data_IF_595309572593
#
_entry.id   IF_595309572593
#
_cell.length_a   1.000
_cell.length_b   1.000
_cell.length_c   1.000
_cell.angle_alpha   90.00
_cell.angle_beta   90.00
_cell.angle_gamma   90.00
#
_symmetry.space_group_name_H-M   'P 1'
#
loop_
_entity.id
_entity.type
_entity.pdbx_description
1 polymer ?
#
# COMPACT_ATOMS: atom_id res chain seq x y z
N UNK A 1 -20.74 29.00 -17.18
CA UNK A 1 -21.32 27.06 -17.90
C UNK A 1 -21.87 25.73 -17.31
N UNK A 2 -22.33 26.51 -15.95
CA UNK A 2 -22.48 25.38 -14.94
C UNK A 2 -23.96 25.57 -14.77
N UNK A 3 -24.92 25.48 -15.65
CA UNK A 3 -26.58 25.63 -15.60
C UNK A 3 -27.60 24.45 -15.69
N UNK A 4 -27.09 23.80 -15.87
CA UNK A 4 -27.79 22.32 -15.69
C UNK A 4 -27.78 21.47 -14.51
N UNK A 5 -28.38 21.01 -13.69
CA UNK A 5 -28.76 20.22 -12.80
C UNK A 5 -28.25 18.65 -13.25
N UNK A 6 -26.93 18.48 -13.45
CA UNK A 6 -26.69 17.08 -14.04
C UNK A 6 -26.17 16.23 -13.05
N UNK A 7 -26.78 15.73 -12.15
CA UNK A 7 -26.38 15.14 -10.94
C UNK A 7 -26.07 13.85 -11.00
N UNK A 8 -26.61 13.04 -12.49
CA UNK A 8 -25.44 11.87 -13.18
C UNK A 8 -23.92 12.39 -13.84
N UNK A 9 -23.98 13.25 -14.21
CA UNK A 9 -22.94 13.56 -15.15
C UNK A 9 -21.87 14.31 -13.54
N UNK A 10 -22.24 14.87 -12.61
CA UNK A 10 -21.43 15.29 -11.16
C UNK A 10 -21.24 13.90 -10.70
N UNK A 11 -21.99 12.82 -10.32
CA UNK A 11 -21.61 11.80 -10.10
C UNK A 11 -20.81 10.83 -10.66
N UNK A 12 -20.50 11.12 -11.94
CA UNK A 12 -19.75 10.45 -13.26
C UNK A 12 -18.61 11.00 -12.85
N UNK A 13 -18.45 12.48 -12.82
CA UNK A 13 -16.94 13.64 -12.19
C UNK A 13 -16.43 12.89 -11.18
N UNK A 14 -17.50 12.64 -10.16
CA UNK A 14 -16.57 12.00 -8.82
C UNK A 14 -15.86 10.80 -8.76
N UNK A 15 -17.00 9.59 -9.63
CA UNK A 15 -16.50 8.17 -9.55
C UNK A 15 -15.13 8.49 -10.80
N UNK A 16 -15.05 8.96 -11.66
CA UNK A 16 -13.58 9.44 -12.07
C UNK A 16 -12.48 10.02 -11.48
N UNK A 17 -12.91 11.10 -10.88
CA UNK A 17 -11.82 11.75 -9.72
C UNK A 17 -11.45 10.73 -8.83
N UNK A 18 -11.90 10.16 -8.52
CA UNK A 18 -11.82 8.61 -6.84
C UNK A 18 -10.98 7.66 -7.97
N UNK A 19 -11.53 7.51 -9.06
CA UNK A 19 -10.57 6.35 -10.05
C UNK A 19 -9.16 6.80 -10.07
N UNK A 20 -9.10 8.18 -10.55
CA UNK A 20 -7.92 8.85 -10.38
C UNK A 20 -6.53 8.81 -9.05
N UNK A 21 -7.62 9.23 -8.33
CA UNK A 21 -7.04 9.11 -6.96
C UNK A 21 -6.86 7.16 -6.35
N UNK A 22 -7.06 6.53 -6.65
CA UNK A 22 -6.43 5.55 -6.73
C UNK A 22 -4.87 4.76 -7.47
N UNK A 23 -4.31 5.93 -7.52
CA UNK A 23 -2.92 6.37 -7.65
C UNK A 23 -1.97 6.33 -6.75
N UNK A 24 -2.71 6.44 -5.17
CA UNK A 24 -1.90 6.56 -4.41
C UNK A 24 -0.40 6.15 -3.82
N UNK A 25 0.49 7.23 -4.14
CA UNK A 25 1.67 6.76 -4.34
C UNK A 25 2.20 5.49 -2.73
N UNK A 26 1.61 5.36 -1.62
CA UNK A 26 1.60 4.45 -1.11
C UNK A 26 0.89 3.54 -1.20
N UNK A 27 0.28 2.80 -2.19
CA UNK A 27 -0.08 1.64 -3.05
C UNK A 27 1.00 0.89 -3.84
N UNK A 28 2.55 1.46 -3.96
CA UNK A 28 3.93 1.19 -4.65
C UNK A 28 4.43 0.43 -3.90
N UNK A 29 5.32 -0.32 -4.61
CA UNK A 29 6.46 -1.24 -4.23
C UNK A 29 7.76 0.05 -4.52
N UNK A 30 7.43 0.52 -4.47
CA UNK A 30 8.65 1.70 -4.03
C UNK A 30 8.89 2.43 -2.76
N UNK A 31 7.11 2.78 -2.87
CA UNK A 31 6.72 3.52 -1.00
C UNK A 31 7.48 2.30 -0.45
N UNK A 32 6.73 1.23 -0.48
CA UNK A 32 6.71 0.12 0.46
C UNK A 32 8.20 -0.25 1.13
N UNK A 33 9.31 -0.51 -0.09
CA UNK A 33 10.60 -0.57 0.07
C UNK A 33 11.16 0.66 1.07
N UNK A 34 11.04 1.57 0.48
CA UNK A 34 11.46 3.22 1.29
C UNK A 34 10.83 3.08 2.94
N UNK A 35 9.46 2.62 2.78
CA UNK A 35 8.69 2.50 4.38
C UNK A 35 9.72 1.86 4.98
N UNK A 36 10.05 0.49 4.42
CA UNK A 36 10.75 -0.85 4.98
C UNK A 36 11.65 -0.47 5.78
N UNK A 37 12.70 0.41 5.21
CA UNK A 37 14.19 1.07 5.91
C UNK A 37 13.58 1.91 6.63
N UNK A 38 12.66 2.69 6.28
CA UNK A 38 12.49 3.75 7.60
C UNK A 38 12.36 2.66 8.72
N UNK A 39 11.02 1.48 8.51
CA UNK A 39 10.66 0.77 9.63
C UNK A 39 11.37 0.56 10.30
N UNK A 40 12.65 0.18 9.89
CA UNK A 40 13.98 -0.61 10.58
C UNK A 40 14.80 0.20 11.56
N UNK A 41 14.70 1.46 10.33
CA UNK A 41 15.54 2.47 11.25
C UNK A 41 14.65 3.04 12.27
N UNK A 42 13.36 3.19 12.36
CA UNK A 42 12.84 4.13 13.77
C UNK A 42 12.75 2.42 14.31
N UNK A 43 12.71 1.18 14.19
CA UNK A 43 12.70 0.27 15.41
C UNK A 43 13.88 0.09 16.17
N UNK A 44 14.91 0.23 15.45
CA UNK A 44 16.62 0.14 15.89
C UNK A 44 17.09 1.23 16.99
N UNK A 45 16.32 2.71 16.42
CA UNK A 45 17.09 3.91 16.67
C UNK A 45 16.33 4.70 18.06
N UNK A 46 14.62 4.52 17.93
CA UNK A 46 14.14 5.20 18.75
C UNK A 46 14.04 4.25 20.21
N UNK A 47 14.26 5.52 21.29
CA UNK A 47 14.01 4.37 22.67
C UNK A 47 12.81 4.67 22.91
N UNK A 48 11.72 5.17 22.42
CA UNK A 48 10.12 5.40 22.31
C UNK A 48 9.02 4.03 21.94
N UNK A 49 8.97 3.41 22.42
CA UNK A 49 7.77 2.18 22.24
C UNK A 49 6.34 2.35 21.61
N UNK A 50 6.11 3.84 22.00
CA UNK A 50 4.92 4.44 21.42
C UNK A 50 5.22 5.03 19.71
N UNK A 51 6.75 5.28 19.36
CA UNK A 51 7.05 5.41 17.99
C UNK A 51 7.54 4.27 17.45
N UNK A 52 7.81 3.36 18.15
CA UNK A 52 8.03 1.88 17.21
C UNK A 52 7.02 1.23 16.97
N UNK A 53 6.12 1.39 17.71
CA UNK A 53 4.67 0.93 17.24
C UNK A 53 3.62 1.65 16.78
N UNK A 54 4.04 3.01 16.62
CA UNK A 54 3.22 3.61 15.53
C UNK A 54 3.82 3.50 14.36
N UNK A 55 4.69 3.32 13.87
CA UNK A 55 5.58 2.99 12.73
C UNK A 55 5.47 1.25 12.25
N UNK A 56 5.56 0.40 13.21
CA UNK A 56 4.92 -0.75 13.15
C UNK A 56 3.58 -0.89 12.24
N UNK A 57 2.28 -0.31 13.24
CA UNK A 57 1.44 -0.15 13.10
C UNK A 57 0.91 0.18 11.04
N UNK A 58 1.67 1.01 10.95
CA UNK A 58 1.74 1.72 9.29
C UNK A 58 2.17 0.73 8.59
N UNK A 59 3.09 0.09 9.05
CA UNK A 59 3.79 -0.99 8.10
C UNK A 59 2.67 -2.09 8.12
N UNK A 60 2.21 -2.77 9.33
CA UNK A 60 0.83 -3.69 9.24
C UNK A 60 -0.09 -2.75 8.09
N UNK A 61 -0.43 -2.00 8.33
CA UNK A 61 -1.48 -0.91 7.28
C UNK A 61 -1.30 -1.36 6.45
N UNK A 62 0.03 -1.18 5.67
CA UNK A 62 0.53 -1.21 3.91
C UNK A 62 0.51 -2.83 3.65
N UNK A 63 0.82 -3.67 4.85
CA UNK A 63 0.52 -5.35 4.57
C UNK A 63 -0.84 -5.69 4.37
N UNK A 64 -1.64 -5.03 4.83
CA UNK A 64 -3.42 -5.16 5.01
C UNK A 64 -4.08 -4.78 3.57
N UNK A 65 -3.43 -3.61 3.31
CA UNK A 65 -4.11 -2.76 2.03
C UNK A 65 -3.47 -4.10 0.66
N UNK A 66 -2.62 -4.28 0.95
CA UNK A 66 -1.81 -5.35 -0.22
C UNK A 66 -2.87 -6.66 -0.14
N UNK A 67 -3.15 -7.32 0.55
CA UNK A 67 -4.11 -8.48 0.51
C UNK A 67 -5.31 -7.83 0.37
N UNK A 68 -6.07 -7.08 0.48
CA UNK A 68 -7.00 -6.48 -0.33
C UNK A 68 -7.08 -6.14 -1.39
N UNK A 69 -6.12 -5.65 -2.21
CA UNK A 69 -5.81 -5.54 -3.24
C UNK A 69 -5.60 -6.53 -3.89
N UNK A 70 -4.99 -7.41 -3.54
CA UNK A 70 -4.52 -8.53 -4.24
C UNK A 70 -6.50 -9.60 -4.38
N UNK A 71 -7.53 -9.33 -3.47
CA UNK A 71 -8.08 -9.91 -3.53
C UNK A 71 -9.71 -9.11 -4.06
N UNK A 72 -9.54 -7.63 -4.34
CA UNK A 72 -10.10 -6.92 -5.29
C UNK A 72 -9.87 -6.87 -6.89
N UNK A 73 -8.54 -6.86 -6.94
CA UNK A 73 -7.43 -7.07 -8.23
C UNK A 73 -7.75 -8.40 -9.07
N UNK A 74 -7.26 -9.07 -8.01
CA UNK A 74 -6.73 -10.75 -8.71
C UNK A 74 -5.27 -10.42 -8.45
N UNK A 75 -4.12 -9.81 -7.84
CA UNK A 75 -2.58 -9.31 -8.45
C UNK A 75 -2.25 -8.01 -7.79
N UNK A 76 -0.91 -8.16 -7.88
CA UNK A 76 -0.28 -6.45 -7.24
C UNK A 76 -0.20 -5.47 -8.05
N UNK A 77 -0.15 -5.77 -9.49
CA UNK A 77 0.35 -5.22 -10.88
C UNK A 77 -0.05 -3.42 -10.49
N UNK A 78 -1.05 -3.22 -9.66
CA UNK A 78 -0.96 -1.52 -9.45
C UNK A 78 0.12 -1.27 -8.05
N UNK A 79 0.41 -1.76 -7.45
CA UNK A 79 1.82 -1.72 -6.85
C UNK A 79 3.20 -1.80 -7.77
N UNK A 80 3.01 -2.26 -8.77
CA UNK A 80 4.43 -2.60 -9.51
C UNK A 80 4.03 -1.47 -10.64
N UNK A 81 3.15 -0.81 -10.82
CA UNK A 81 3.11 0.21 -11.91
C UNK A 81 3.85 1.34 -11.99
N UNK A 82 4.77 1.45 -11.36
CA UNK A 82 6.11 2.45 -11.36
C UNK A 82 7.55 1.71 -11.49
N UNK A 83 7.28 0.49 -11.28
CA UNK A 83 8.79 -0.60 -11.80
C UNK A 83 8.85 -0.12 -13.12
N UNK A 84 10.41 -0.18 -13.60
CA UNK A 84 11.21 -0.44 -14.54
C UNK A 84 11.02 -1.44 -15.31
N UNK A 85 10.78 -2.59 -14.71
CA UNK A 85 10.85 -4.24 -15.05
C UNK A 85 9.18 -4.61 -14.62
N UNK A 86 8.27 -4.45 -15.49
CA UNK A 86 6.79 -4.41 -15.00
C UNK A 86 6.62 -5.78 -16.17
N UNK A 87 6.86 -6.95 -15.15
CA UNK A 87 6.28 -8.35 -15.37
C UNK A 87 4.87 -8.33 -14.63
N UNK A 88 3.66 -8.78 -14.97
CA UNK A 88 2.30 -9.13 -14.16
C UNK A 88 2.63 -9.98 -12.96
N UNK A 89 2.33 -9.49 -12.10
CA UNK A 89 2.44 -10.19 -10.63
C UNK A 89 1.89 -11.27 -10.56
N UNK A 90 1.75 -12.74 -11.00
CA UNK A 90 0.87 -13.47 -10.44
C UNK A 90 0.33 -13.68 -9.44
N UNK A 91 -1.10 -13.82 -8.98
CA UNK A 91 -1.64 -13.86 -8.20
C UNK A 91 -0.60 -14.99 -6.80
N UNK A 92 -0.35 -15.92 -7.19
CA UNK A 92 0.73 -17.11 -6.33
C UNK A 92 2.10 -15.79 -6.01
N UNK A 93 2.65 -15.05 -7.16
CA UNK A 93 3.95 -14.09 -6.54
C UNK A 93 3.08 -13.31 -5.60
N UNK A 94 2.15 -12.67 -6.22
CA UNK A 94 1.39 -11.93 -5.06
C UNK A 94 1.42 -12.24 -3.59
N UNK A 95 0.84 -12.93 -3.39
CA UNK A 95 0.57 -14.48 -2.40
C UNK A 95 2.11 -14.40 -1.77
N UNK A 96 2.98 -14.89 -2.24
CA UNK A 96 4.51 -14.58 -1.45
C UNK A 96 5.13 -13.44 -0.71
N UNK A 97 5.17 -12.64 -2.23
CA UNK A 97 5.27 -11.06 -1.28
C UNK A 97 4.62 -10.47 -0.29
N UNK A 98 3.11 -11.07 -0.24
CA UNK A 98 2.79 -10.33 0.95
C UNK A 98 2.98 -11.24 2.36
N UNK A 99 3.44 -12.44 1.97
CA UNK A 99 3.82 -13.36 3.34
C UNK A 99 4.97 -13.19 3.52
N UNK A 100 5.68 -12.66 2.64
CA UNK A 100 7.29 -11.94 2.96
C UNK A 100 6.72 -10.66 4.16
N UNK A 101 6.01 -9.94 3.82
CA UNK A 101 5.45 -8.68 4.21
C UNK A 101 5.04 -8.92 5.39
N UNK A 102 4.32 -10.43 5.52
CA UNK A 102 3.64 -10.27 6.90
C UNK A 102 4.99 -10.95 8.06
N UNK A 103 5.66 -11.51 7.40
CA UNK A 103 7.00 -12.01 8.02
C UNK A 103 7.74 -11.01 8.37
N UNK A 104 8.22 -9.79 7.69
CA UNK A 104 8.79 -8.84 8.40
C UNK A 104 7.96 -8.04 9.19
N UNK A 105 6.93 -7.95 9.60
CA UNK A 105 6.40 -7.22 10.64
C UNK A 105 6.40 -8.28 11.54
N UNK A 106 6.45 -9.65 11.64
CA UNK A 106 6.43 -10.13 13.09
C UNK A 106 7.97 -10.55 13.49
N UNK A 107 8.79 -10.67 12.42
CA UNK A 107 10.58 -10.07 12.73
C UNK A 107 10.51 -8.83 13.84
N UNK A 108 10.02 -7.23 13.28
CA UNK A 108 9.86 -6.48 13.70
C UNK A 108 8.96 -6.28 14.73
N UNK A 109 8.42 -7.17 15.20
CA UNK A 109 7.29 -7.41 16.51
C UNK A 109 8.39 -7.96 17.59
N UNK A 110 9.26 -8.09 17.59
CA UNK A 110 10.25 -8.90 18.28
C UNK A 110 11.04 -7.84 18.58
N UNK A 111 11.27 -6.41 17.66
CA UNK A 111 12.22 -5.59 17.97
C UNK A 111 11.50 -4.63 18.66
N UNK A 112 9.93 -4.80 19.24
CA UNK A 112 9.69 -3.45 19.72
C UNK A 112 9.94 -3.20 21.48
#
# INVERSE_FOLDING_TARGET
MLTKRDFWGSLNLLAETRSERTRLIFHTATFQLIFLVLTFFVLTSSGSLMGRGLVLAFFLHLIIDQIVDINETGGLANWFRNFPFWTPVDRRQAMAWWGAGLLMVLLFGFLL
#
